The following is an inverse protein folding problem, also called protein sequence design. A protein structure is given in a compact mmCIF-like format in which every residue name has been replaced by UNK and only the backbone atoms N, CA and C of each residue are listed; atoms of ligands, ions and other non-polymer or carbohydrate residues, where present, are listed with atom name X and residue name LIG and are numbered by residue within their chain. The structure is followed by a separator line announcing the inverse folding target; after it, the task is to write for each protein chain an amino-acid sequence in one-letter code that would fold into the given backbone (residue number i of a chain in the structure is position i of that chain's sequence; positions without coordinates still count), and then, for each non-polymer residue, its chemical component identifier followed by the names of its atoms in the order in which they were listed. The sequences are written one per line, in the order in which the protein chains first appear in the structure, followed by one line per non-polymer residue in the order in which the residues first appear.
data_IF_220903757172
#
_entry.id   IF_220903757172
#
_cell.length_a   1.000
_cell.length_b   1.000
_cell.length_c   1.000
_cell.angle_alpha   90.00
_cell.angle_beta   90.00
_cell.angle_gamma   90.00
#
_symmetry.space_group_name_H-M   'P 1'
#
loop_
_entity.id
_entity.type
_entity.pdbx_description
1 polymer ?
#
# COMPACT_ATOMS: atom_id res chain seq x y z
N UNK A 1 34.70 -27.48 14.69
CA UNK A 1 34.75 -26.23 13.50
C UNK A 1 32.95 -25.85 13.10
N UNK A 2 32.53 -26.01 13.89
CA UNK A 2 30.93 -26.04 13.87
C UNK A 2 30.37 -24.96 15.23
N UNK A 3 31.57 -24.68 15.86
CA UNK A 3 31.16 -23.55 17.57
C UNK A 3 31.36 -21.64 16.75
N UNK A 4 32.41 -22.29 15.76
CA UNK A 4 32.36 -20.26 15.38
C UNK A 4 31.47 -19.52 14.33
N UNK A 5 30.88 -20.52 13.66
CA UNK A 5 30.01 -20.08 12.89
C UNK A 5 28.47 -19.69 13.86
N UNK A 6 28.12 -20.48 14.66
CA UNK A 6 27.05 -20.16 15.42
C UNK A 6 27.55 -18.38 16.38
N UNK A 7 28.61 -18.13 16.50
CA UNK A 7 28.69 -17.13 17.36
C UNK A 7 28.37 -15.84 16.38
N UNK A 8 28.77 -15.90 14.93
CA UNK A 8 28.98 -14.54 13.66
C UNK A 8 27.68 -14.53 13.61
N UNK A 9 26.74 -15.68 13.27
CA UNK A 9 25.46 -15.37 12.81
C UNK A 9 24.76 -15.14 14.55
N UNK A 10 24.76 -14.97 15.58
CA UNK A 10 23.70 -14.08 16.65
C UNK A 10 24.62 -12.98 16.76
N UNK A 11 25.96 -12.73 17.18
CA UNK A 11 26.46 -11.00 16.88
C UNK A 11 25.75 -10.11 15.63
N UNK A 12 25.79 -10.66 14.40
CA UNK A 12 25.36 -9.88 13.04
C UNK A 12 23.60 -10.10 13.17
N UNK A 13 23.15 -10.61 13.46
CA UNK A 13 21.87 -10.32 14.35
C UNK A 13 21.41 -9.46 15.27
N UNK A 14 22.73 -9.61 16.67
CA UNK A 14 22.15 -8.86 17.85
C UNK A 14 22.77 -7.36 17.20
N UNK A 15 23.75 -6.60 16.44
CA UNK A 15 24.26 -5.91 15.86
C UNK A 15 23.23 -5.22 15.11
N UNK A 16 22.43 -5.50 14.09
CA UNK A 16 21.24 -5.10 13.01
C UNK A 16 20.44 -4.35 14.26
N UNK A 17 20.10 -5.53 15.51
CA UNK A 17 18.77 -4.80 16.08
C UNK A 17 19.25 -3.61 16.88
N UNK A 18 20.41 -3.59 16.98
CA UNK A 18 20.99 -2.61 18.31
C UNK A 18 20.87 -0.83 17.42
N UNK A 19 21.11 -1.13 16.13
CA UNK A 19 20.84 -0.03 15.39
C UNK A 19 19.78 0.22 14.94
N UNK A 20 18.71 -0.22 15.08
CA UNK A 20 16.96 0.19 14.86
C UNK A 20 16.75 0.32 16.26
N UNK A 21 17.22 -0.21 17.19
CA UNK A 21 16.56 0.28 18.52
C UNK A 21 16.55 1.69 18.86
N UNK A 22 15.71 2.22 19.74
CA UNK A 22 15.52 3.89 19.56
C UNK A 22 15.09 4.75 18.31
N UNK A 23 14.88 3.78 16.61
CA UNK A 23 14.84 4.88 15.38
C UNK A 23 13.14 5.07 15.48
N UNK A 24 13.23 6.62 15.94
CA UNK A 24 12.27 6.79 16.31
C UNK A 24 11.46 7.30 14.62
N UNK A 25 11.88 7.45 13.88
CA UNK A 25 11.36 7.44 12.64
C UNK A 25 11.23 6.23 11.77
N UNK A 26 11.84 4.93 12.26
CA UNK A 26 11.34 3.59 11.98
C UNK A 26 9.62 3.43 12.50
N UNK A 27 9.57 3.68 13.72
CA UNK A 27 8.97 3.47 14.49
C UNK A 27 7.37 4.00 13.98
N UNK A 28 7.61 5.51 13.59
CA UNK A 28 6.63 6.11 12.76
C UNK A 28 6.04 5.56 11.77
N UNK A 29 7.07 5.12 10.89
CA UNK A 29 6.45 4.66 9.57
C UNK A 29 5.88 3.02 9.80
N UNK A 30 6.47 2.26 11.01
CA UNK A 30 5.86 0.99 11.32
C UNK A 30 4.44 1.58 11.76
N UNK A 31 4.32 2.16 12.65
CA UNK A 31 2.74 2.67 13.46
C UNK A 31 2.12 3.22 12.29
N UNK A 32 2.24 4.02 11.25
CA UNK A 32 2.04 4.42 10.00
C UNK A 32 1.01 3.35 9.18
N UNK A 33 1.86 2.00 9.05
CA UNK A 33 1.38 1.06 8.02
C UNK A 33 0.44 0.31 9.12
N UNK A 34 1.07 -0.15 10.48
CA UNK A 34 0.13 -0.47 10.71
C UNK A 34 -1.64 -0.47 11.21
N UNK A 35 -1.18 1.21 11.40
CA UNK A 35 -2.95 1.26 11.33
C UNK A 35 -3.37 1.52 9.60
N UNK A 36 -2.93 1.59 8.73
CA UNK A 36 -3.29 1.34 7.46
C UNK A 36 -4.13 0.19 7.28
N UNK A 37 -2.93 -0.99 7.95
CA UNK A 37 -3.78 -2.23 7.18
C UNK A 37 -5.12 -2.71 8.54
N UNK A 38 -5.20 -1.82 9.49
CA UNK A 38 -6.29 -2.01 10.74
C UNK A 38 -6.99 -1.34 9.67
N UNK A 39 -6.77 -0.30 9.20
CA UNK A 39 -8.20 0.14 8.51
C UNK A 39 -9.07 -0.22 7.07
N UNK A 40 -7.39 -1.23 6.16
CA UNK A 40 -7.42 -2.08 5.05
C UNK A 40 -8.78 -3.52 5.50
N UNK A 41 -8.40 -3.85 6.96
CA UNK A 41 -8.98 -4.92 7.41
C UNK A 41 -10.75 -4.47 7.83
N UNK A 42 -11.01 -3.14 8.46
CA UNK A 42 -12.16 -2.68 8.51
C UNK A 42 -12.55 -2.46 7.48
N UNK A 43 -12.45 -1.87 6.00
CA UNK A 43 -12.78 -1.86 5.38
C UNK A 43 -13.32 -3.02 4.00
N UNK A 44 -12.33 -4.37 4.16
CA UNK A 44 -12.53 -5.56 3.68
C UNK A 44 -13.43 -6.04 4.42
N UNK A 45 -13.73 -6.07 5.80
CA UNK A 45 -15.09 -6.49 6.19
C UNK A 45 -16.25 -5.83 6.09
N UNK A 46 -16.40 -4.58 5.61
CA UNK A 46 -17.45 -3.88 5.80
C UNK A 46 -17.77 -3.89 4.22
N UNK A 47 -16.78 -4.06 3.23
CA UNK A 47 -17.27 -4.96 2.00
C UNK A 47 -17.95 -6.04 1.63
N UNK A 48 -17.32 -7.15 2.56
CA UNK A 48 -17.90 -8.38 2.57
C UNK A 48 -19.29 -8.59 3.31
N UNK A 49 -19.51 -7.39 4.32
CA UNK A 49 -20.83 -7.72 4.84
C UNK A 49 -21.92 -7.05 3.56
N UNK A 50 -21.38 -5.97 2.92
CA UNK A 50 -22.66 -4.96 1.91
C UNK A 50 -22.54 -5.88 0.51
N UNK A 51 -21.82 -6.75 0.12
CA UNK A 51 -21.89 -7.62 -0.88
C UNK A 51 -22.67 -8.50 -1.22
N UNK A 52 -23.71 -8.69 -1.64
CA UNK A 52 -24.73 -9.38 -2.40
C UNK A 52 -24.15 -11.08 -2.74
N UNK A 53 -22.86 -10.71 -3.84
CA UNK A 53 -21.95 -11.77 -4.06
C UNK A 53 -21.72 -12.67 -3.52
N UNK A 54 -21.87 -14.06 -3.07
CA UNK A 54 -21.58 -14.68 -2.28
C UNK A 54 -20.31 -14.80 -2.50
N UNK A 55 -19.51 -15.12 -3.14
CA UNK A 55 -18.20 -15.47 -3.45
C UNK A 55 -17.39 -14.09 -2.99
N UNK A 56 -18.17 -12.88 -3.93
CA UNK A 56 -17.14 -11.79 -3.32
C UNK A 56 -16.85 -11.67 -2.11
N UNK A 57 -18.32 -11.76 -1.03
CA UNK A 57 -18.15 -11.84 -0.04
C UNK A 57 -16.78 -12.78 0.64
N UNK A 58 -17.21 -13.93 0.54
CA UNK A 58 -15.74 -15.05 0.62
C UNK A 58 -14.04 -14.27 0.64
N UNK A 59 -14.69 -13.86 -0.51
CA UNK A 59 -13.30 -12.79 -1.18
C UNK A 59 -12.68 -11.99 0.03
N UNK A 60 -14.01 -11.08 0.01
CA UNK A 60 -13.53 -10.04 1.23
C UNK A 60 -13.44 -9.92 2.91
N UNK A 61 -14.25 -11.27 3.28
CA UNK A 61 -13.41 -12.09 4.44
C UNK A 61 -11.96 -12.34 4.26
N UNK A 62 -11.59 -13.08 3.43
CA UNK A 62 -10.28 -13.84 3.57
C UNK A 62 -9.28 -12.55 3.41
N UNK A 63 -9.59 -11.40 2.76
CA UNK A 63 -8.46 -10.19 2.93
C UNK A 63 -8.47 -9.43 4.12
N UNK A 64 -10.08 -9.20 4.83
CA UNK A 64 -10.07 -8.91 6.30
C UNK A 64 -9.05 -9.57 7.17
N UNK A 65 -9.49 -11.02 6.87
CA UNK A 65 -8.15 -11.62 7.54
C UNK A 65 -6.85 -12.02 7.64
N UNK A 66 -6.32 -11.56 6.43
CA UNK A 66 -5.16 -11.39 5.87
C UNK A 66 -4.58 -10.10 6.47
N UNK A 67 -5.24 -9.22 6.06
CA UNK A 67 -5.26 -7.76 6.78
C UNK A 67 -4.86 -7.32 8.48
N UNK A 68 -5.81 -8.14 8.84
CA UNK A 68 -5.67 -8.25 10.50
C UNK A 68 -4.56 -8.98 10.80
N UNK A 69 -3.86 -9.69 10.04
CA UNK A 69 -2.67 -10.71 10.24
C UNK A 69 -1.46 -9.35 10.18
N UNK A 70 -1.86 -8.93 9.59
CA UNK A 70 -0.61 -7.95 8.94
C UNK A 70 -0.53 -7.21 9.75
N UNK A 71 -1.71 -6.50 10.55
CA UNK A 71 -1.51 -5.25 11.36
C UNK A 71 -0.99 -6.07 12.84
N UNK A 72 -1.25 -7.27 12.76
CA UNK A 72 -0.95 -7.37 14.82
C UNK A 72 0.04 -8.15 14.28
N UNK A 73 1.18 -8.69 12.77
CA UNK A 73 2.27 -8.73 13.04
C UNK A 73 3.36 -7.19 12.90
N UNK A 74 2.95 -6.26 11.93
CA UNK A 74 3.56 -5.41 12.41
C UNK A 74 3.13 -4.45 13.67
N UNK A 75 2.55 -4.67 14.92
CA UNK A 75 2.10 -4.53 16.05
C UNK A 75 3.36 -5.32 16.80
N UNK A 76 3.33 -6.26 16.71
CA UNK A 76 4.72 -7.38 17.02
C UNK A 76 6.11 -6.94 16.69
N UNK A 77 6.08 -6.66 15.88
CA UNK A 77 7.32 -5.98 15.24
C UNK A 77 8.07 -4.88 15.95
N UNK A 78 6.57 -3.64 15.93
CA UNK A 78 6.95 -2.46 16.74
C UNK A 78 7.68 -3.40 18.06
N UNK A 79 6.66 -3.81 19.00
CA UNK A 79 6.88 -4.44 20.32
C UNK A 79 8.57 -4.86 20.66
N UNK A 80 8.93 -5.44 19.28
CA UNK A 80 9.72 -6.69 19.40
C UNK A 80 11.29 -4.87 19.28
N UNK A 81 11.08 -4.18 18.70
CA UNK A 81 12.30 -3.43 18.16
C UNK A 81 11.87 -2.25 19.74
N UNK A 82 11.18 -2.33 20.62
CA UNK A 82 10.84 -1.51 22.24
C UNK A 82 10.08 -0.36 21.83
N UNK A 83 9.23 -0.41 20.63
CA UNK A 83 8.15 0.38 20.41
C UNK A 83 6.89 0.08 21.08
N UNK A 84 6.14 1.27 21.58
CA UNK A 84 4.74 1.34 22.12
C UNK A 84 4.64 1.27 20.79
N UNK A 85 3.36 0.35 19.82
CA UNK A 85 2.93 0.43 18.86
C UNK A 85 1.80 1.17 19.06
N UNK A 86 0.95 1.40 20.17
CA UNK A 86 -0.42 2.24 20.10
C UNK A 86 0.18 4.20 20.06
N UNK A 87 1.54 4.02 20.98
CA UNK A 87 2.17 5.58 20.45
C UNK A 87 2.67 5.86 19.01
N UNK A 88 3.20 4.59 18.62
CA UNK A 88 3.39 4.80 17.31
C UNK A 88 2.61 4.90 16.49
N UNK A 89 1.01 4.47 16.19
CA UNK A 89 -0.21 4.51 15.62
C UNK A 89 -0.44 5.91 15.74
N UNK A 90 -0.31 6.39 16.77
CA UNK A 90 -1.37 7.67 17.28
C UNK A 90 -1.17 9.12 16.03
N UNK A 91 -0.20 9.49 15.89
CA UNK A 91 0.00 10.14 14.85
C UNK A 91 -0.51 10.43 13.93
N UNK A 92 -0.95 9.41 13.05
CA UNK A 92 -1.35 8.82 11.84
C UNK A 92 -3.00 8.67 11.81
N UNK A 93 -3.46 8.43 13.14
CA UNK A 93 -5.03 8.42 13.07
C UNK A 93 -5.71 8.56 12.12
N UNK A 94 -5.67 10.44 12.61
CA UNK A 94 -6.88 11.15 11.45
C UNK A 94 -6.43 11.36 10.45
N UNK A 95 -5.05 11.06 10.14
CA UNK A 95 -4.70 11.39 8.76
C UNK A 95 -5.30 9.77 7.85
N UNK A 96 -5.23 9.00 8.57
CA UNK A 96 -5.76 8.05 7.53
C UNK A 96 -6.90 7.58 7.79
N UNK A 97 -7.65 8.13 8.67
CA UNK A 97 -8.88 7.99 8.97
C UNK A 97 -9.66 8.93 7.77
N UNK A 98 -8.76 10.28 7.86
CA UNK A 98 -9.28 10.73 6.38
C UNK A 98 -9.28 10.46 4.83
N UNK A 99 -8.03 9.78 4.67
CA UNK A 99 -7.51 8.72 3.74
C UNK A 99 -8.97 7.95 3.54
N UNK A 100 -9.18 7.18 4.32
CA UNK A 100 -9.88 5.68 4.10
C UNK A 100 -11.46 6.43 4.40
N UNK A 101 -11.63 7.70 4.12
CA UNK A 101 -13.08 7.92 4.73
C UNK A 101 -13.99 7.77 3.89
N UNK A 102 -15.13 7.13 3.93
CA UNK A 102 -15.74 6.57 2.46
C UNK A 102 -16.30 8.21 2.40
N UNK A 103 -16.16 8.10 1.05
CA UNK A 103 -16.87 9.67 0.02
C UNK A 103 -18.00 8.48 -0.84
N UNK A 104 -19.10 9.57 -1.02
CA UNK A 104 -20.21 8.93 -1.27
C UNK A 104 -20.00 8.84 -3.15
N UNK A 105 -18.82 8.59 -3.68
CA UNK A 105 -18.56 8.39 -4.61
C UNK A 105 -19.28 7.70 -5.46
N UNK A 106 -18.81 7.46 -6.90
CA UNK A 106 -19.60 6.67 -7.93
C UNK A 106 -18.67 4.95 -7.69
N UNK A 107 -19.39 4.16 -8.40
CA UNK A 107 -18.48 2.70 -8.61
C UNK A 107 -17.17 2.76 -9.49
N UNK A 108 -17.20 3.42 -10.08
CA UNK A 108 -15.68 3.49 -10.99
C UNK A 108 -14.35 4.00 -10.32
N UNK A 109 -14.94 5.35 -9.38
CA UNK A 109 -14.23 5.85 -8.87
C UNK A 109 -13.81 4.99 -7.39
N UNK A 110 -14.91 4.66 -6.70
CA UNK A 110 -14.41 3.59 -5.61
C UNK A 110 -13.20 2.20 -6.37
N UNK A 111 -13.72 1.73 -7.28
CA UNK A 111 -12.93 0.52 -7.74
C UNK A 111 -11.52 1.43 -8.14
N UNK A 112 -11.28 2.92 -8.75
CA UNK A 112 -10.28 3.09 -8.78
C UNK A 112 -9.62 3.39 -7.72
N UNK A 113 -9.36 3.77 -6.60
CA UNK A 113 -9.18 4.57 -5.33
C UNK A 113 -8.55 2.70 -4.64
N UNK A 114 -9.63 1.62 -4.66
CA UNK A 114 -9.73 0.65 -4.05
C UNK A 114 -8.26 0.35 -5.02
N UNK A 115 -7.89 -0.22 -6.30
CA UNK A 115 -6.92 -0.76 -7.10
C UNK A 115 -5.61 -0.13 -7.22
N UNK A 116 -5.60 1.56 -7.09
CA UNK A 116 -4.67 2.31 -7.14
C UNK A 116 -3.84 2.66 -5.36
N UNK A 117 -4.64 2.08 -4.31
CA UNK A 117 -4.59 2.05 -3.33
C UNK A 117 -3.66 0.74 -2.86
N UNK A 118 -4.13 -0.46 -3.38
CA UNK A 118 -3.55 -1.63 -2.93
C UNK A 118 -1.85 -1.39 -3.74
N UNK A 119 -2.11 -0.94 -4.78
CA UNK A 119 -0.63 -0.65 -5.56
C UNK A 119 0.25 0.13 -4.50
N UNK A 120 -0.20 1.41 -4.77
CA UNK A 120 0.67 2.63 -3.56
C UNK A 120 1.01 1.80 -2.66
N UNK A 121 0.59 0.90 -1.85
CA UNK A 121 0.58 0.44 -0.44
C UNK A 121 1.56 -0.66 -0.54
N UNK A 122 1.32 -1.51 -2.02
CA UNK A 122 2.35 -2.79 -1.87
C UNK A 122 4.47 -1.75 -2.39
N UNK A 123 3.70 -0.48 -3.21
CA UNK A 123 5.16 0.01 -3.57
C UNK A 123 5.89 0.94 -2.21
N UNK A 124 5.09 1.20 -1.53
CA UNK A 124 5.67 1.48 0.03
C UNK A 124 6.00 0.74 0.57
N UNK A 125 5.71 -0.39 0.90
CA UNK A 125 6.31 -1.88 1.27
C UNK A 125 7.90 -2.29 0.71
N UNK A 126 7.78 -2.37 -0.63
CA UNK A 126 8.70 -2.30 -1.40
C UNK A 126 10.35 -1.34 -1.60
N UNK A 127 9.57 -0.75 -1.46
CA UNK A 127 10.71 0.72 -0.35
C UNK A 127 11.14 0.54 1.29
N UNK A 128 10.18 0.06 1.77
CA UNK A 128 10.66 0.14 3.32
C UNK A 128 11.28 -1.15 3.15
N UNK A 129 11.55 -2.20 2.58
CA UNK A 129 12.77 -3.35 2.53
C UNK A 129 13.81 -3.11 2.59
N UNK A 130 14.54 -1.60 1.50
CA UNK A 130 15.73 -1.09 1.46
C UNK A 130 15.93 -0.56 2.53
N UNK A 131 15.43 -0.04 3.62
CA UNK A 131 15.54 1.13 4.47
C UNK A 131 15.29 0.34 6.13
N UNK A 132 15.27 -1.10 6.15
CA UNK A 132 14.83 -1.22 7.27
C UNK A 132 15.89 -2.64 7.53
N UNK A 133 15.49 -3.74 8.93
CA UNK A 133 16.38 -5.05 9.07
C UNK A 133 15.64 -5.67 8.34
N UNK A 134 16.69 -7.07 8.28
CA UNK A 134 16.12 -8.24 7.78
C UNK A 134 14.73 -8.77 7.95
N UNK A 135 14.73 -8.65 9.48
CA UNK A 135 13.51 -9.19 10.18
C UNK A 135 12.05 -8.65 9.68
N UNK A 136 12.33 -7.14 10.14
CA UNK A 136 11.03 -6.60 9.03
C UNK A 136 11.04 -6.80 7.40
N UNK A 137 12.10 -6.82 7.14
CA UNK A 137 12.24 -6.73 5.60
C UNK A 137 11.32 -8.31 4.97
N UNK A 138 12.03 -9.14 5.96
CA UNK A 138 11.22 -10.67 5.71
C UNK A 138 9.79 -10.81 5.88
N UNK A 139 9.45 -10.08 7.27
CA UNK A 139 8.25 -9.87 7.67
C UNK A 139 7.35 -9.22 6.50
N UNK A 140 7.69 -8.02 5.60
CA UNK A 140 7.39 -7.46 4.87
C UNK A 140 7.20 -8.15 3.87
N UNK A 141 8.04 -9.31 3.10
CA UNK A 141 7.55 -10.06 2.14
C UNK A 141 6.14 -11.23 2.20
N UNK A 142 5.96 -11.15 3.15
CA UNK A 142 4.82 -12.05 4.00
C UNK A 142 3.67 -11.35 3.51
N UNK A 143 3.38 -9.64 3.44
CA UNK A 143 2.23 -9.26 3.75
C UNK A 143 2.18 -9.16 2.21
N UNK A 144 3.47 -8.75 1.47
CA UNK A 144 3.36 -8.56 0.11
C UNK A 144 2.94 -9.51 -1.06
N UNK A 145 2.73 -10.94 -0.44
CA UNK A 145 2.73 -12.33 -1.00
C UNK A 145 1.03 -12.27 -1.34
N UNK A 146 0.28 -11.70 0.28
CA UNK A 146 -1.18 -11.58 -0.03
C UNK A 146 -1.18 -10.57 -0.44
N UNK A 147 -0.93 -9.15 -0.28
CA UNK A 147 -1.15 -8.05 -1.06
C UNK A 147 -1.32 -8.08 -2.78
N UNK A 148 -0.02 -9.10 -3.32
CA UNK A 148 -0.76 -9.32 -4.13
C UNK A 148 -1.76 -9.93 -5.26
N UNK A 149 -2.79 -10.51 -4.06
CA UNK A 149 -3.83 -11.10 -4.65
C UNK A 149 -4.97 -10.12 -4.48
N UNK A 150 -4.95 -8.93 -3.55
CA UNK A 150 -5.74 -8.16 -3.53
C UNK A 150 -5.88 -6.88 -4.68
N UNK A 151 -4.62 -6.40 -4.73
CA UNK A 151 -4.54 -5.31 -5.85
C UNK A 151 -4.88 -6.09 -7.36
N UNK A 152 -4.62 -7.73 -7.47
CA UNK A 152 -5.24 -8.62 -9.04
C UNK A 152 -6.77 -8.26 -8.72
N UNK A 153 -7.38 -8.91 -7.50
CA UNK A 153 -9.14 -8.91 -7.36
C UNK A 153 -9.25 -7.03 -7.49
N UNK A 154 -8.67 -5.98 -7.11
CA UNK A 154 -9.12 -4.57 -7.17
C UNK A 154 -8.82 -4.28 -8.64
N UNK A 155 -7.77 -5.03 -9.70
CA UNK A 155 -7.97 -4.83 -11.19
C UNK A 155 -8.83 -5.27 -11.80
N UNK A 156 -8.62 -6.60 -10.86
CA UNK A 156 -10.26 -7.19 -12.35
C UNK A 156 -11.76 -6.89 -12.25
N UNK A 157 -12.28 -5.92 -10.92
CA UNK A 157 -13.15 -5.53 -10.75
C UNK A 157 -13.13 -3.94 -11.45
N UNK A 158 -11.99 -3.39 -11.34
CA UNK A 158 -11.56 -2.16 -12.09
C UNK A 158 -11.87 -2.43 -13.77
N UNK A 159 -11.33 -3.64 -14.19
CA UNK A 159 -11.13 -3.62 -15.68
C UNK A 159 -12.83 -3.81 -15.84
N UNK A 160 -13.92 -4.81 -15.73
CA UNK A 160 -15.08 -4.96 -15.76
C UNK A 160 -15.63 -3.55 -16.01
N UNK A 161 -15.53 -2.73 -15.12
CA UNK A 161 -16.17 -1.05 -15.14
C UNK A 161 -15.59 -0.61 -16.39
N UNK A 162 -14.46 -0.17 -16.45
CA UNK A 162 -13.56 0.52 -17.56
C UNK A 162 -13.98 -0.23 -19.17
N UNK A 163 -14.11 -1.43 -19.03
CA UNK A 163 -14.34 -2.14 -20.35
C UNK A 163 -16.05 -1.72 -20.58
N UNK A 164 -16.95 -1.27 -20.09
CA UNK A 164 -18.33 -1.07 -20.12
C UNK A 164 -18.85 0.02 -21.16
N UNK A 165 -17.80 0.94 -21.52
CA UNK A 165 -17.70 2.12 -22.32
C UNK A 165 -16.60 2.89 -21.98
N UNK A 166 -16.61 3.65 -23.31
CA UNK A 166 -15.32 4.88 -23.69
C UNK A 166 -15.73 6.03 -21.72
N UNK A 167 -16.99 6.39 -21.88
CA UNK A 167 -17.10 7.36 -20.76
C UNK A 167 -17.00 6.76 -19.41
N UNK A 168 -16.88 5.25 -19.33
CA UNK A 168 -16.08 4.79 -17.94
C UNK A 168 -14.87 5.17 -17.65
N UNK A 169 -14.14 4.60 -19.29
CA UNK A 169 -12.48 4.94 -19.39
C UNK A 169 -12.17 6.18 -18.72
N UNK A 170 -13.04 7.28 -19.15
CA UNK A 170 -12.38 8.45 -18.89
C UNK A 170 -13.54 8.59 -17.41
N UNK A 171 -14.26 8.85 -16.56
CA UNK A 171 -14.39 8.77 -15.26
C UNK A 171 -13.29 8.17 -14.37
N UNK A 172 -12.47 6.85 -14.89
CA UNK A 172 -11.50 6.48 -14.20
C UNK A 172 -10.41 6.84 -14.63
N UNK A 173 -9.78 7.83 -15.55
CA UNK A 173 -8.57 8.54 -15.24
C UNK A 173 -8.94 9.86 -14.23
N UNK A 174 -9.97 10.03 -14.82
CA UNK A 174 -10.21 11.36 -13.74
C UNK A 174 -10.81 10.71 -11.91
N UNK A 175 -10.83 9.69 -12.29
CA UNK A 175 -11.09 9.57 -9.98
C UNK A 175 -9.30 9.17 -10.19
N UNK A 176 -8.62 8.95 -11.24
CA UNK A 176 -6.83 8.68 -10.70
C UNK A 176 -6.48 10.06 -10.49
N UNK A 177 -7.07 10.90 -11.33
CA UNK A 177 -6.19 12.17 -10.72
C UNK A 177 -6.54 13.05 -9.37
N UNK A 178 -7.96 12.43 -9.27
CA UNK A 178 -8.47 13.12 -7.74
C UNK A 178 -7.86 12.10 -6.46
N UNK A 179 -7.16 10.99 -7.27
CA UNK A 179 -6.74 10.08 -5.84
C UNK A 179 -5.56 11.10 -5.68
N UNK A 180 -4.12 11.20 -6.71
CA UNK A 180 -3.26 11.90 -6.45
C UNK A 180 -3.37 13.18 -5.58
N UNK A 181 -4.35 14.30 -5.88
CA UNK A 181 -4.94 15.29 -4.86
C UNK A 181 -5.20 14.89 -3.35
N UNK A 182 -6.38 13.92 -3.57
CA UNK A 182 -6.25 13.70 -2.12
C UNK A 182 -5.34 13.20 -1.35
N UNK A 183 -4.15 12.03 -1.87
CA UNK A 183 -3.02 12.24 -1.65
C UNK A 183 -2.43 12.89 -0.76
N UNK A 184 -2.26 14.26 -1.38
CA UNK A 184 -1.37 15.38 -1.44
C UNK A 184 -1.66 16.28 -0.19
N UNK A 185 -3.54 16.26 -0.24
CA UNK A 185 -4.01 17.33 0.79
C UNK A 185 -4.35 16.71 2.17
N UNK A 186 -4.92 15.06 1.83
CA UNK A 186 -5.45 14.05 3.36
C UNK A 186 -3.69 14.43 4.08
N UNK A 187 -2.82 14.17 3.75
CA UNK A 187 -1.41 13.82 5.00
C UNK A 187 -0.78 15.00 4.61
N UNK A 188 -0.56 16.08 3.89
CA UNK A 188 0.12 17.58 3.66
C UNK A 188 1.95 16.65 3.43
N UNK A 189 2.73 17.65 1.99
CA UNK A 189 4.01 17.02 2.00
C UNK A 189 4.80 17.70 3.73
N UNK A 190 3.69 18.57 4.37
CA UNK A 190 4.28 19.58 5.23
C UNK A 190 4.05 18.66 6.94
N UNK A 191 3.11 17.14 6.76
CA UNK A 191 2.93 16.87 8.03
C UNK A 191 4.33 16.10 9.10
N UNK A 192 3.93 16.42 10.23
CA UNK A 192 5.38 15.58 10.86
C UNK A 192 5.30 13.90 10.75
N UNK A 193 4.28 13.18 10.18
CA UNK A 193 3.92 12.49 9.94
C UNK A 193 4.46 12.13 8.54
N UNK A 194 4.49 12.76 7.44
CA UNK A 194 5.43 12.43 6.49
C UNK A 194 6.59 12.97 6.00
N UNK A 195 7.53 13.21 7.19
CA UNK A 195 8.52 14.09 7.58
C UNK A 195 9.23 12.54 8.53
N UNK A 196 8.65 11.77 8.87
CA UNK A 196 9.10 10.50 9.07
C UNK A 196 9.43 9.76 8.23
N UNK A 197 8.73 9.76 7.23
CA UNK A 197 9.38 8.33 5.37
C UNK A 197 10.58 9.27 5.13
N UNK A 198 10.80 10.84 5.31
CA UNK A 198 11.67 11.10 4.69
C UNK A 198 13.30 10.94 5.83
N UNK A 199 13.06 11.07 7.21
CA UNK A 199 13.99 11.00 7.83
C UNK A 199 14.14 9.51 8.06
N UNK A 200 13.71 8.30 8.07
CA UNK A 200 13.60 6.83 7.50
C UNK A 200 15.19 6.53 6.38
N UNK A 201 15.12 6.74 5.44
CA UNK A 201 15.93 6.99 4.28
C UNK A 201 15.64 7.20 3.24
N UNK A 202 16.87 7.42 2.23
CA UNK A 202 16.26 6.78 0.92
C UNK A 202 15.12 7.56 0.63
N UNK A 203 14.46 8.62 0.39
CA UNK A 203 13.51 9.15 0.43
C UNK A 203 13.05 9.60 -0.94
N UNK A 204 14.16 9.87 -2.11
CA UNK A 204 14.63 9.94 -3.51
C UNK A 204 13.86 8.49 -3.84
N UNK A 205 14.03 7.07 -3.58
CA UNK A 205 13.73 6.33 -3.67
C UNK A 205 12.56 6.29 -3.51
N UNK A 206 11.95 6.07 -2.82
CA UNK A 206 10.60 6.55 -1.88
C UNK A 206 9.33 7.06 -3.36
N UNK A 207 9.78 8.43 -3.47
CA UNK A 207 9.05 8.91 -4.80
C UNK A 207 9.31 8.10 -5.85
N UNK A 208 10.32 7.69 -6.21
CA UNK A 208 10.44 6.74 -7.35
C UNK A 208 9.52 5.46 -7.49
N UNK A 209 10.08 4.19 -6.18
CA UNK A 209 8.43 3.77 -6.13
C UNK A 209 7.37 3.75 -6.27
N UNK A 210 6.48 5.10 -5.52
CA UNK A 210 5.19 5.59 -6.20
C UNK A 210 5.16 6.05 -7.22
N UNK A 211 5.84 7.17 -7.75
CA UNK A 211 5.53 7.18 -9.14
C UNK A 211 5.54 6.47 -10.03
N UNK A 212 6.50 5.96 -9.89
CA UNK A 212 6.62 4.50 -11.33
C UNK A 212 5.73 3.61 -11.02
N UNK A 213 5.42 3.33 -9.86
CA UNK A 213 4.03 1.73 -9.54
C UNK A 213 2.70 2.91 -9.93
N UNK A 214 2.60 3.61 -9.49
CA UNK A 214 1.40 4.70 -10.12
C UNK A 214 1.27 5.18 -11.71
N UNK A 215 2.47 5.42 -12.28
CA UNK A 215 2.00 5.41 -13.99
C UNK A 215 2.48 4.50 -14.26
N UNK A 216 3.14 3.07 -13.93
CA UNK A 216 2.46 2.07 -14.97
C UNK A 216 1.63 1.34 -14.62
N UNK A 217 0.59 1.79 -13.47
CA UNK A 217 -0.72 1.06 -13.47
C UNK A 217 -1.58 1.59 -14.20
N UNK A 218 -1.82 3.12 -14.30
CA UNK A 218 -2.47 3.90 -15.18
C UNK A 218 -2.12 3.71 -16.76
N UNK A 219 -0.62 3.03 -17.41
CA UNK A 219 -0.57 2.84 -18.61
C UNK A 219 -0.68 1.41 -18.76
N UNK A 220 -0.77 0.53 -17.76
CA UNK A 220 -1.14 -0.72 -18.28
C UNK A 220 -3.02 -0.98 -18.40
N UNK A 221 -3.67 0.07 -17.56
CA UNK A 221 -4.96 0.28 -17.69
C UNK A 221 -5.43 1.04 -19.19
N UNK A 222 -4.11 1.87 -19.15
CA UNK A 222 -4.72 2.63 -20.49
C UNK A 222 -5.26 4.22 -20.30
N UNK A 223 -5.23 4.25 -19.02
CA UNK A 223 -5.91 5.64 -18.17
C UNK A 223 -5.01 6.62 -18.39
N UNK A 224 -3.35 6.68 -19.14
CA UNK A 224 -3.06 7.68 -19.34
C UNK A 224 -3.27 8.55 -20.48
N UNK A 225 -2.93 9.98 -20.36
CA UNK A 225 -3.66 11.12 -21.31
C UNK A 225 -3.25 10.85 -22.99
N UNK A 226 -2.61 9.86 -22.98
CA UNK A 226 -1.89 9.50 -24.58
C UNK A 226 -2.08 7.94 -24.81
N UNK A 227 -2.87 7.23 -24.16
CA UNK A 227 -3.20 5.88 -24.21
C UNK A 227 -3.59 5.27 -25.14
N UNK A 228 -4.61 5.98 -25.91
CA UNK A 228 -5.63 5.53 -27.06
C UNK A 228 -5.14 6.01 -28.16
N UNK A 229 -3.82 7.15 -28.64
CA UNK A 229 -3.60 7.77 -29.63
C UNK A 229 -2.48 6.73 -30.18
N UNK A 230 -1.48 6.33 -29.38
CA UNK A 230 -0.24 4.92 -30.08
C UNK A 230 -0.79 4.22 -30.33
N UNK A 231 -2.01 3.16 -29.87
CA UNK A 231 -2.45 1.51 -30.20
C UNK A 231 -3.20 2.03 -31.37
N UNK A 232 -3.81 3.00 -31.88
CA UNK A 232 -4.60 3.43 -33.12
C UNK A 232 -4.00 3.82 -33.90
N UNK A 233 -2.74 4.59 -33.92
CA UNK A 233 -1.89 4.56 -34.67
C UNK A 233 -1.05 3.45 -35.39
N UNK A 234 -0.17 2.28 -34.67
CA UNK A 234 -0.17 0.77 -34.32
C UNK A 234 -0.87 0.41 -35.33
N UNK A 235 -2.25 0.34 -35.05
CA UNK A 235 -2.89 -0.17 -35.83
C UNK A 235 -3.20 0.47 -37.20
N UNK A 236 -3.54 1.36 -37.46
CA UNK A 236 -3.41 1.98 -39.11
C UNK A 236 -2.43 2.06 -39.97
N UNK A 237 -1.69 1.77 -39.09
CA UNK A 237 0.17 1.50 -40.05
C UNK A 237 -0.07 -0.06 -40.35
N UNK A 238 -0.89 -0.83 -39.93
CA UNK A 238 -0.78 -2.45 -39.92
C UNK A 238 -1.99 -3.19 -41.25
N UNK A 239 -2.61 -2.02 -41.56
CA UNK A 239 -4.12 -1.85 -42.71
C UNK A 239 -3.91 -1.01 -43.48
#
# INVERSE_FOLDING_TARGET
MESEENSASGERGQNSISKWQNNKSLYQVLGAIAYGELKAYEGAKELADLTVDRDASATYKKFAAQELRHHKGFVKRLAALGADPERAMKPFVDSLNQYHAKEGGNEIQNAVWSFLGEGIASDLLRWLKEVVDTDTADFIDTVLKDESQHEKYAEEKLRQLIDRSLISKLRAAIAAREMLFRMTSAGGVKSASFLAFLRLGQAHKLVAYLSTGYLKRLNNLGLTIYGNTAKKISSLKAA
#
